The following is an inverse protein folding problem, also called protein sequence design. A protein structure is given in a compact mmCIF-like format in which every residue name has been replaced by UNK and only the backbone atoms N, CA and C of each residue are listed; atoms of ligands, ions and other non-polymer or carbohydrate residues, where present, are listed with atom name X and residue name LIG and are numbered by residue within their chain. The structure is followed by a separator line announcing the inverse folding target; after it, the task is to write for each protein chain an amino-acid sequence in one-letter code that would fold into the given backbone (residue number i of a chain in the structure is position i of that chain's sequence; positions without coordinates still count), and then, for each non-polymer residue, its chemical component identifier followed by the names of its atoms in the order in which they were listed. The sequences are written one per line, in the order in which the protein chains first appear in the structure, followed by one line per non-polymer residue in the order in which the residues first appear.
data_IF_503572326232
#
_entry.id   IF_503572326232
#
_cell.length_a   1.000
_cell.length_b   1.000
_cell.length_c   1.000
_cell.angle_alpha   90.00
_cell.angle_beta   90.00
_cell.angle_gamma   90.00
#
_symmetry.space_group_name_H-M   'P 1'
#
loop_
_entity.id
_entity.type
_entity.pdbx_description
1 polymer ?
#
# COMPACT_ATOMS: atom_id res chain seq x y z
N UNK A 1 3.65 17.75 56.77
CA UNK A 1 2.92 18.11 55.30
C UNK A 1 3.14 19.04 54.64
N UNK A 2 3.31 18.87 53.44
CA UNK A 2 2.93 17.63 52.95
C UNK A 2 3.87 17.64 51.57
N UNK A 3 4.35 16.41 51.33
CA UNK A 3 4.43 15.50 50.30
C UNK A 3 2.98 15.07 50.01
N UNK A 4 2.76 15.39 48.54
CA UNK A 4 1.38 14.45 48.00
C UNK A 4 0.63 16.43 46.95
N UNK A 5 1.07 15.84 45.95
CA UNK A 5 -0.13 15.99 44.94
C UNK A 5 0.57 16.43 42.90
N UNK A 6 2.43 15.50 43.09
CA UNK A 6 2.43 16.01 41.54
C UNK A 6 2.60 14.67 41.01
N UNK A 7 1.65 13.62 41.17
CA UNK A 7 1.75 12.50 40.47
C UNK A 7 -0.06 12.64 40.02
N UNK A 8 -0.27 13.63 39.09
CA UNK A 8 -1.12 13.44 38.10
C UNK A 8 -0.62 13.13 36.65
N UNK A 9 -0.12 11.81 36.12
CA UNK A 9 -0.17 10.95 34.91
C UNK A 9 0.18 11.90 33.87
N UNK A 10 1.18 12.41 33.68
CA UNK A 10 1.76 12.11 32.01
C UNK A 10 1.67 10.24 31.90
N UNK A 11 0.28 10.36 31.49
CA UNK A 11 0.16 9.20 30.53
C UNK A 11 0.74 9.22 29.22
N UNK A 12 2.39 8.77 28.92
CA UNK A 12 3.09 8.55 27.72
C UNK A 12 2.66 7.45 27.45
N UNK A 13 2.10 7.92 25.91
CA UNK A 13 1.74 6.95 24.72
C UNK A 13 3.26 5.65 24.69
N UNK A 14 2.97 4.77 25.81
CA UNK A 14 4.40 4.01 25.64
C UNK A 14 4.00 2.55 24.44
N UNK A 15 4.60 2.75 23.26
CA UNK A 15 5.22 2.22 22.29
C UNK A 15 6.08 1.04 22.62
N UNK A 16 5.68 -0.70 23.08
CA UNK A 16 6.13 -1.68 23.61
C UNK A 16 6.30 -2.11 22.69
N UNK A 17 7.62 -3.11 22.40
CA UNK A 17 7.71 -4.64 21.96
C UNK A 17 7.76 -5.46 23.15
N UNK A 18 6.61 -6.35 22.99
CA UNK A 18 5.96 -7.51 24.11
C UNK A 18 6.87 -9.11 23.74
N UNK A 19 7.82 -9.63 24.12
CA UNK A 19 8.30 -10.55 23.94
C UNK A 19 8.22 -12.26 24.57
N UNK A 20 7.89 -12.98 23.77
CA UNK A 20 7.62 -13.81 24.40
C UNK A 20 8.88 -14.84 23.85
N UNK A 21 9.50 -15.05 25.07
CA UNK A 21 10.69 -15.89 24.79
C UNK A 21 10.53 -17.35 25.06
N UNK A 22 9.44 -18.35 24.49
CA UNK A 22 9.56 -19.54 24.74
C UNK A 22 9.01 -19.68 22.93
N UNK A 23 8.24 -18.69 22.44
CA UNK A 23 7.65 -18.81 21.06
C UNK A 23 8.89 -18.55 20.17
N UNK A 24 10.07 -17.07 20.70
CA UNK A 24 10.54 -16.28 20.12
C UNK A 24 9.55 -15.39 19.39
N UNK A 25 8.71 -15.25 19.73
CA UNK A 25 7.88 -13.72 18.92
C UNK A 25 7.88 -12.92 19.73
N UNK A 26 7.07 -12.20 18.97
CA UNK A 26 7.08 -10.48 19.43
C UNK A 26 5.94 -9.87 18.90
N UNK A 27 5.46 -9.23 19.55
CA UNK A 27 3.89 -8.14 19.55
C UNK A 27 4.47 -6.85 19.54
N UNK A 28 3.95 -5.68 18.62
CA UNK A 28 3.87 -4.35 18.81
C UNK A 28 2.83 -3.77 19.67
N UNK A 29 2.88 -2.96 20.81
CA UNK A 29 1.46 -2.82 20.87
C UNK A 29 2.36 -1.15 21.12
N UNK A 30 0.94 -0.36 20.82
CA UNK A 30 1.12 1.24 20.54
C UNK A 30 0.47 1.72 21.83
N UNK A 31 -0.80 1.37 22.55
CA UNK A 31 -0.86 1.80 23.71
C UNK A 31 -1.27 0.64 24.72
N UNK A 32 -0.22 0.98 26.20
CA UNK A 32 -0.17 -0.40 26.90
C UNK A 32 -1.66 -0.97 27.23
N UNK A 33 -2.56 0.30 27.29
CA UNK A 33 -3.81 0.19 27.46
C UNK A 33 -4.48 -1.16 26.37
N UNK A 34 -4.12 -1.36 25.27
CA UNK A 34 -4.50 -2.24 24.30
C UNK A 34 -3.94 -3.28 24.31
N UNK A 35 -2.80 -3.80 25.00
CA UNK A 35 -2.07 -4.85 25.23
C UNK A 35 -2.88 -6.25 25.50
N UNK A 36 -4.02 -6.12 26.51
CA UNK A 36 -4.56 -7.92 26.66
C UNK A 36 -5.24 -8.00 24.84
N UNK A 37 -5.93 -6.85 24.02
CA UNK A 37 -6.67 -7.09 22.80
C UNK A 37 -5.87 -7.57 21.93
N UNK A 38 -4.70 -6.61 21.68
CA UNK A 38 -3.67 -6.93 20.61
C UNK A 38 -2.74 -8.79 21.23
N UNK A 39 -2.61 -8.89 22.59
CA UNK A 39 -1.72 -9.65 22.93
C UNK A 39 -2.52 -11.05 22.50
N UNK A 40 -3.74 -11.03 22.75
CA UNK A 40 -4.64 -12.10 22.51
C UNK A 40 -4.82 -12.42 21.07
N UNK A 41 -4.25 -12.19 20.19
CA UNK A 41 -4.33 -12.37 18.94
C UNK A 41 -3.06 -13.45 18.15
N UNK A 42 -3.20 -14.34 17.47
CA UNK A 42 -2.41 -15.27 17.00
C UNK A 42 -0.89 -14.27 16.03
N UNK A 43 -2.03 -13.71 14.82
CA UNK A 43 -1.43 -12.42 13.82
C UNK A 43 -0.93 -10.99 14.30
N UNK A 44 -0.91 -11.33 15.74
CA UNK A 44 -0.50 -9.97 16.13
C UNK A 44 1.17 -10.18 17.13
N UNK A 45 1.25 -11.42 16.45
CA UNK A 45 2.99 -12.22 17.09
C UNK A 45 3.49 -12.72 15.87
N UNK A 46 4.74 -11.97 15.57
CA UNK A 46 5.74 -12.08 14.58
C UNK A 46 6.90 -12.85 15.28
N UNK A 47 7.89 -13.70 13.88
CA UNK A 47 8.98 -14.01 15.43
C UNK A 47 10.31 -12.92 14.98
N UNK A 48 10.64 -12.35 15.94
CA UNK A 48 11.49 -11.63 16.66
C UNK A 48 12.64 -11.12 15.23
N UNK A 49 13.61 -12.05 14.89
CA UNK A 49 13.88 -11.87 13.55
C UNK A 49 13.56 -11.24 12.52
N UNK A 50 12.36 -11.74 11.81
CA UNK A 50 11.21 -10.40 10.80
C UNK A 50 10.99 -9.23 10.95
N UNK A 51 10.80 -8.99 12.54
CA UNK A 51 10.80 -7.98 12.72
C UNK A 51 12.47 -6.64 12.63
N UNK A 52 13.28 -7.72 13.45
CA UNK A 52 14.92 -7.05 12.79
C UNK A 52 15.08 -7.16 11.66
N UNK A 53 15.04 -7.80 11.31
CA UNK A 53 15.51 -7.94 9.58
C UNK A 53 15.18 -6.71 9.05
N UNK A 54 13.42 -6.79 9.49
CA UNK A 54 12.77 -5.61 8.16
C UNK A 54 13.26 -4.22 8.86
N UNK A 55 13.82 -3.66 9.90
CA UNK A 55 14.57 -2.71 10.72
C UNK A 55 16.05 -2.53 10.08
N UNK A 56 16.75 -3.25 9.98
CA UNK A 56 17.94 -3.85 9.17
C UNK A 56 17.68 -3.29 7.72
N UNK A 57 16.74 -3.84 7.07
CA UNK A 57 16.79 -3.51 5.83
C UNK A 57 16.36 -2.08 5.32
N UNK A 58 15.47 -1.67 6.23
CA UNK A 58 15.23 0.15 6.77
C UNK A 58 16.58 0.92 6.60
N UNK A 59 17.36 0.16 7.44
CA UNK A 59 18.39 0.75 7.39
C UNK A 59 19.53 1.11 5.97
N UNK A 60 19.73 -0.05 5.94
CA UNK A 60 20.26 -0.51 4.56
C UNK A 60 20.02 0.16 3.03
N UNK A 61 18.20 0.22 3.40
CA UNK A 61 17.99 1.03 1.76
C UNK A 61 17.81 2.46 2.03
N UNK A 62 18.50 2.96 3.72
CA UNK A 62 18.82 4.60 3.86
C UNK A 62 16.98 5.22 4.08
N UNK A 63 15.97 4.38 4.26
CA UNK A 63 14.87 4.69 4.55
C UNK A 63 14.48 5.38 6.26
N UNK A 64 15.84 4.53 7.32
CA UNK A 64 15.87 5.36 8.48
C UNK A 64 17.24 5.87 8.16
N UNK A 65 17.36 6.89 8.74
CA UNK A 65 19.13 7.01 8.92
C UNK A 65 19.18 7.73 10.84
N UNK A 66 20.45 8.13 10.88
CA UNK A 66 19.87 8.66 12.72
C UNK A 66 21.42 10.35 12.19
N UNK A 67 20.42 11.50 12.47
CA UNK A 67 21.53 12.44 12.43
C UNK A 67 21.56 13.33 13.61
N UNK A 68 23.15 14.06 13.96
CA UNK A 68 22.83 15.01 14.94
C UNK A 68 21.57 16.06 15.47
N UNK A 69 21.80 16.56 16.48
CA UNK A 69 20.47 17.41 16.64
C UNK A 69 20.53 18.72 16.40
N UNK A 70 22.03 19.24 15.61
CA UNK A 70 22.30 20.30 15.05
C UNK A 70 21.57 19.98 13.39
N UNK A 71 22.25 18.94 12.62
CA UNK A 71 20.81 18.60 11.78
C UNK A 71 19.47 18.51 11.52
N UNK A 72 19.19 18.03 12.76
CA UNK A 72 17.65 17.54 12.94
C UNK A 72 16.85 19.10 12.90
N UNK A 73 17.49 19.97 13.45
CA UNK A 73 16.78 21.51 13.34
C UNK A 73 16.95 21.92 11.58
N UNK A 74 18.01 21.71 11.53
CA UNK A 74 17.89 22.13 9.66
C UNK A 74 16.58 21.45 8.89
N UNK A 75 16.57 19.80 9.00
CA UNK A 75 15.94 18.85 8.23
C UNK A 75 14.52 18.70 8.18
N UNK A 76 14.00 19.68 9.39
CA UNK A 76 12.51 19.46 9.51
C UNK A 76 11.68 20.50 8.92
N UNK A 77 12.42 21.62 7.62
CA UNK A 77 11.68 22.04 7.09
C UNK A 77 11.87 20.99 5.54
N UNK A 78 12.36 19.81 5.64
CA UNK A 78 12.41 19.22 4.30
C UNK A 78 10.97 18.63 3.91
N UNK A 79 10.34 18.45 2.98
CA UNK A 79 9.42 17.73 2.75
C UNK A 79 9.70 16.20 2.00
N UNK A 80 10.54 16.02 2.07
CA UNK A 80 11.01 14.67 1.54
C UNK A 80 11.25 13.61 2.51
N UNK A 81 11.27 13.68 3.96
CA UNK A 81 11.56 13.54 4.65
C UNK A 81 11.07 13.34 6.20
N UNK A 82 11.13 12.66 7.12
CA UNK A 82 10.18 13.41 8.69
C UNK A 82 11.60 13.11 9.57
N UNK A 83 11.58 14.02 10.30
CA UNK A 83 11.98 14.07 11.89
C UNK A 83 11.44 13.22 13.09
N UNK A 84 11.85 12.52 13.63
CA UNK A 84 11.37 12.05 14.99
C UNK A 84 13.23 11.97 15.70
N UNK A 85 13.23 13.22 16.63
CA UNK A 85 14.12 12.86 17.44
C UNK A 85 15.27 13.13 16.62
N UNK A 86 16.25 12.23 17.04
CA UNK A 86 17.65 11.85 15.54
C UNK A 86 17.81 10.83 15.04
N UNK A 87 16.14 10.98 14.84
CA UNK A 87 15.83 9.95 13.02
C UNK A 87 15.23 10.62 11.90
N UNK A 88 15.62 10.49 10.87
CA UNK A 88 15.28 10.43 9.47
C UNK A 88 14.44 9.58 9.19
N UNK A 89 13.41 9.65 8.92
CA UNK A 89 12.30 8.53 8.38
C UNK A 89 11.89 9.33 6.83
N UNK A 90 12.95 8.96 5.22
CA UNK A 90 12.56 9.32 4.12
C UNK A 90 11.33 8.78 3.74
N UNK A 91 10.67 9.62 3.19
CA UNK A 91 9.15 9.08 2.22
C UNK A 91 9.18 8.18 1.68
N UNK A 92 10.12 8.22 0.52
CA UNK A 92 10.93 7.27 -0.12
C UNK A 92 12.41 7.27 -0.02
N UNK A 93 12.82 5.99 -0.93
CA UNK A 93 14.12 6.48 -0.97
C UNK A 93 14.37 5.87 -2.42
N UNK A 94 16.13 5.91 -3.03
CA UNK A 94 16.55 5.43 -4.65
C UNK A 94 16.30 4.12 -4.57
N UNK A 95 16.24 3.53 -3.28
CA UNK A 95 15.90 2.09 -3.67
C UNK A 95 14.54 1.58 -3.68
N UNK A 96 13.50 2.19 -2.98
CA UNK A 96 12.45 2.17 -3.24
C UNK A 96 11.88 2.28 -4.40
N UNK A 97 12.27 3.31 -5.13
CA UNK A 97 12.02 3.74 -6.83
C UNK A 97 13.07 2.68 -7.60
N UNK A 98 14.11 1.81 -7.33
CA UNK A 98 14.44 1.11 -8.49
C UNK A 98 13.63 -0.29 -8.10
N UNK A 99 13.47 -0.73 -6.82
CA UNK A 99 12.40 -2.32 -6.56
C UNK A 99 11.44 -1.92 -7.25
N UNK A 100 10.51 -0.52 -7.18
CA UNK A 100 9.70 -0.80 -7.72
C UNK A 100 9.37 -0.24 -9.35
N UNK A 101 10.25 -0.12 -9.95
CA UNK A 101 10.38 0.12 -11.45
C UNK A 101 10.72 -1.48 -11.79
N UNK A 102 11.63 -2.39 -10.99
CA UNK A 102 12.17 -2.97 -10.99
C UNK A 102 11.08 -4.29 -11.44
N UNK A 103 10.13 -4.49 -10.41
CA UNK A 103 8.53 -5.12 -10.02
C UNK A 103 7.76 -5.41 -11.13
N UNK A 104 8.00 -4.13 -11.66
CA UNK A 104 7.04 -3.33 -13.10
C UNK A 104 7.75 -3.72 -14.28
N UNK A 105 8.87 -4.21 -14.47
CA UNK A 105 9.48 -4.47 -15.78
C UNK A 105 9.59 -5.62 -15.71
N UNK A 106 10.33 -6.38 -14.41
CA UNK A 106 9.65 -8.23 -14.73
C UNK A 106 8.44 -8.08 -14.57
N UNK A 107 7.06 -7.71 -13.87
CA UNK A 107 5.90 -8.14 -14.62
C UNK A 107 5.60 -7.99 -16.17
N UNK A 108 5.69 -7.01 -16.80
CA UNK A 108 6.00 -6.18 -18.00
C UNK A 108 6.62 -7.41 -19.06
N UNK A 109 7.51 -7.94 -18.38
CA UNK A 109 8.64 -9.04 -19.10
C UNK A 109 7.67 -10.32 -18.76
N UNK A 110 7.21 -10.68 -17.96
CA UNK A 110 6.39 -12.03 -17.18
C UNK A 110 5.21 -11.93 -18.78
N UNK A 111 4.62 -11.24 -18.22
CA UNK A 111 3.14 -10.94 -19.54
C UNK A 111 3.89 -11.08 -20.48
N UNK A 112 4.46 -10.35 -21.33
CA UNK A 112 5.29 -10.17 -22.90
C UNK A 112 5.86 -11.24 -23.08
N UNK A 113 6.19 -12.14 -22.39
CA UNK A 113 6.83 -13.47 -22.88
C UNK A 113 5.75 -14.76 -22.93
N UNK A 114 5.07 -14.58 -22.46
CA UNK A 114 3.28 -15.30 -23.08
C UNK A 114 2.43 -14.76 -23.66
N UNK A 115 2.49 -13.55 -24.23
CA UNK A 115 1.47 -13.36 -25.21
C UNK A 115 1.82 -14.06 -26.54
N UNK A 116 0.86 -14.60 -26.98
CA UNK A 116 1.13 -15.70 -28.27
C UNK A 116 1.63 -14.73 -29.38
N UNK A 117 2.88 -15.64 -29.57
CA UNK A 117 3.77 -14.94 -30.98
C UNK A 117 3.15 -14.83 -32.44
N UNK A 118 1.83 -14.90 -32.52
CA UNK A 118 0.66 -14.34 -33.95
C UNK A 118 0.13 -13.12 -33.38
N UNK A 119 0.13 -12.63 -32.12
CA UNK A 119 -0.66 -11.48 -32.04
C UNK A 119 0.31 -10.38 -32.71
N UNK A 120 -0.26 -9.34 -33.51
CA UNK A 120 -0.22 -8.87 -34.43
C UNK A 120 -0.47 -7.32 -33.93
N UNK A 121 0.08 -7.15 -32.44
CA UNK A 121 -0.32 -6.06 -31.66
C UNK A 121 1.04 -5.24 -31.76
N UNK A 122 0.72 -4.09 -32.06
CA UNK A 122 1.84 -2.89 -32.18
C UNK A 122 1.71 -2.21 -30.50
N UNK A 123 3.14 -2.15 -30.70
CA UNK A 123 3.46 -1.66 -29.15
C UNK A 123 3.13 -0.26 -28.92
N UNK A 124 2.13 -0.32 -27.85
CA UNK A 124 1.88 1.16 -27.32
C UNK A 124 2.51 1.90 -25.92
N UNK A 125 2.34 3.01 -26.01
CA UNK A 125 3.25 3.61 -24.99
C UNK A 125 2.26 3.52 -23.73
N UNK A 126 2.72 3.54 -22.15
CA UNK A 126 1.70 3.63 -21.33
C UNK A 126 1.25 5.01 -21.28
N UNK A 127 0.09 5.20 -20.75
CA UNK A 127 -0.36 6.90 -20.86
C UNK A 127 1.13 7.79 -20.40
N UNK A 128 1.53 7.45 -19.24
CA UNK A 128 2.74 8.39 -18.86
C UNK A 128 3.55 8.63 -19.54
N UNK A 129 3.83 8.05 -20.96
CA UNK A 129 4.50 8.57 -21.65
C UNK A 129 4.24 10.20 -22.46
N UNK A 130 2.79 10.36 -22.43
CA UNK A 130 2.80 11.86 -23.10
C UNK A 130 2.74 12.86 -21.66
N UNK A 131 3.71 13.81 -21.85
CA UNK A 131 4.06 14.99 -21.17
C UNK A 131 2.35 15.44 -20.59
N UNK A 132 1.26 15.63 -21.36
CA UNK A 132 -0.02 16.02 -20.54
C UNK A 132 0.12 15.25 -19.38
N UNK A 133 0.36 14.00 -19.12
CA UNK A 133 0.19 13.23 -17.79
C UNK A 133 0.95 13.92 -16.17
N UNK A 134 1.33 14.88 -16.69
CA UNK A 134 2.37 15.45 -15.65
C UNK A 134 2.22 17.07 -15.28
N UNK A 135 1.52 17.25 -16.06
CA UNK A 135 1.14 18.94 -16.24
C UNK A 135 0.41 19.68 -14.92
N UNK A 136 -0.28 18.53 -14.28
CA UNK A 136 -0.99 18.52 -12.97
C UNK A 136 -0.22 18.46 -12.00
N UNK A 137 0.89 19.72 -11.18
CA UNK A 137 1.84 19.31 -9.99
C UNK A 137 0.89 19.19 -8.85
N UNK A 138 -0.31 19.80 -9.24
CA UNK A 138 -1.17 19.77 -7.15
C UNK A 138 -1.55 17.87 -7.07
N UNK A 139 -1.98 17.73 -8.73
CA UNK A 139 -1.91 15.87 -8.19
C UNK A 139 -0.66 15.05 -8.02
N UNK A 140 -0.03 15.66 -9.52
CA UNK A 140 1.09 14.61 -9.26
C UNK A 140 2.56 15.46 -8.94
N UNK A 141 3.27 16.16 -7.50
CA UNK A 141 4.16 16.93 -7.57
C UNK A 141 5.82 16.12 -7.96
N UNK A 142 6.56 16.75 -8.33
CA UNK A 142 7.81 16.41 -9.34
C UNK A 142 8.07 15.54 -7.94
N UNK A 143 8.13 16.43 -6.74
CA UNK A 143 9.34 15.34 -5.96
C UNK A 143 8.60 14.35 -5.04
N UNK A 144 7.67 13.54 -5.93
CA UNK A 144 6.98 13.03 -5.30
C UNK A 144 7.22 11.24 -5.39
N UNK A 145 7.16 10.13 -4.56
CA UNK A 145 7.44 8.87 -5.18
C UNK A 145 6.71 8.95 -6.35
N UNK A 146 5.48 8.69 -6.66
CA UNK A 146 4.95 8.60 -7.74
C UNK A 146 5.21 9.25 -8.90
N UNK A 147 5.52 10.36 -9.24
CA UNK A 147 5.99 11.50 -10.04
C UNK A 147 7.25 10.07 -10.64
N UNK A 148 8.30 10.27 -9.64
CA UNK A 148 9.36 9.52 -10.57
C UNK A 148 9.38 7.94 -10.58
N UNK A 149 8.05 7.32 -10.10
CA UNK A 149 8.53 6.05 -10.61
C UNK A 149 7.39 6.19 -12.17
N UNK A 150 6.29 7.04 -12.55
CA UNK A 150 5.98 6.77 -13.55
C UNK A 150 6.66 7.65 -14.50
N UNK A 151 7.38 8.27 -13.85
CA UNK A 151 8.12 8.76 -15.04
C UNK A 151 9.26 7.94 -15.39
N UNK A 152 9.74 6.79 -14.57
CA UNK A 152 11.07 5.96 -14.97
C UNK A 152 10.54 4.91 -15.76
N UNK A 153 9.21 4.21 -15.52
CA UNK A 153 8.44 3.68 -16.20
C UNK A 153 7.34 3.97 -17.78
N UNK A 154 7.92 5.36 -18.06
CA UNK A 154 7.25 5.69 -19.23
C UNK A 154 7.79 5.65 -20.33
N UNK A 155 8.87 4.81 -20.35
CA UNK A 155 8.96 4.51 -22.12
C UNK A 155 8.93 3.26 -22.20
N UNK A 156 8.46 2.42 -21.27
CA UNK A 156 8.51 0.96 -21.19
C UNK A 156 7.08 0.88 -22.57
N UNK A 157 7.64 -0.28 -23.43
CA UNK A 157 6.02 -0.28 -24.41
C UNK A 157 5.72 -0.96 -24.39
N UNK A 158 4.32 -1.26 -24.16
CA UNK A 158 3.68 -2.91 -23.98
C UNK A 158 2.64 -3.57 -25.45
N UNK A 159 2.54 -4.56 -25.05
CA UNK A 159 1.82 -5.08 -26.80
C UNK A 159 0.14 -5.91 -26.12
N UNK A 160 0.17 -5.16 -24.51
CA UNK A 160 -1.04 -5.77 -24.10
C UNK A 160 -1.96 -4.25 -23.01
N UNK A 161 -3.10 -4.64 -22.64
CA UNK A 161 -3.80 -3.69 -22.22
C UNK A 161 -4.11 -4.12 -20.27
N UNK A 162 -4.46 -4.99 -20.40
CA UNK A 162 -4.06 -5.92 -18.70
C UNK A 162 -3.02 -6.30 -18.22
N UNK A 163 -2.64 -5.59 -17.53
CA UNK A 163 -1.62 -5.85 -16.20
C UNK A 163 -1.23 -7.16 -15.46
N UNK A 164 -2.93 -7.25 -14.86
CA UNK A 164 -3.45 -8.53 -14.02
C UNK A 164 -4.76 -8.68 -14.23
N UNK A 165 -5.97 -9.57 -14.28
CA UNK A 165 -6.92 -9.80 -13.85
C UNK A 165 -8.02 -8.56 -14.00
N UNK A 166 -9.07 -8.18 -14.87
CA UNK A 166 -9.43 -7.50 -15.06
C UNK A 166 -8.78 -5.68 -14.93
N UNK A 167 -7.37 -6.17 -15.01
CA UNK A 167 -7.04 -4.11 -14.29
C UNK A 167 -5.79 -3.87 -15.44
N UNK A 168 -6.33 -2.92 -15.67
CA UNK A 168 -5.38 -2.55 -17.28
C UNK A 168 -4.49 -0.94 -16.85
N UNK A 169 -3.89 -0.52 -17.67
CA UNK A 169 -3.53 0.63 -17.95
C UNK A 169 -4.81 1.64 -18.58
N UNK A 170 -4.24 2.76 -17.71
CA UNK A 170 -5.55 4.07 -18.05
C UNK A 170 -5.27 4.49 -19.46
N UNK A 171 -6.15 5.40 -20.00
CA UNK A 171 -5.87 6.59 -21.15
C UNK A 171 -5.27 7.98 -20.33
N UNK A 172 -4.51 8.82 -21.01
CA UNK A 172 -4.27 10.07 -21.01
C UNK A 172 -5.37 10.59 -19.99
N UNK A 173 -6.88 10.72 -20.78
CA UNK A 173 -7.50 11.52 -20.48
C UNK A 173 -8.31 10.72 -18.75
N UNK A 174 -8.16 9.31 -18.78
CA UNK A 174 -8.35 8.82 -17.47
C UNK A 174 -7.56 8.93 -16.17
N UNK A 175 -6.58 9.29 -16.28
CA UNK A 175 -5.62 9.60 -15.40
C UNK A 175 -5.77 10.71 -15.55
N UNK A 176 -6.17 11.71 -16.09
CA UNK A 176 -6.32 13.47 -15.64
C UNK A 176 -7.39 13.12 -15.13
N UNK A 177 -8.54 12.62 -14.92
CA UNK A 177 -10.03 12.57 -13.99
C UNK A 177 -9.65 11.23 -13.24
N UNK A 178 -9.03 11.78 -11.79
CA UNK A 178 -8.63 11.63 -10.47
C UNK A 178 -9.62 11.85 -9.81
N UNK A 179 -9.98 11.18 -8.72
CA UNK A 179 -11.08 11.15 -7.85
C UNK A 179 -11.52 12.66 -6.94
N UNK A 180 -9.99 13.04 -6.58
CA UNK A 180 -9.97 14.71 -6.26
C UNK A 180 -9.29 15.05 -7.26
N UNK A 181 -9.78 16.31 -7.51
CA UNK A 181 -9.11 17.60 -8.24
C UNK A 181 -8.99 19.04 -7.65
N UNK A 182 -10.09 18.87 -6.53
CA UNK A 182 -9.95 20.41 -5.72
C UNK A 182 -9.36 19.78 -4.38
N UNK A 183 -8.28 20.87 -4.04
CA UNK A 183 -7.59 20.78 -3.00
C UNK A 183 -7.99 21.89 -2.30
N UNK A 184 -8.99 22.48 -2.51
CA UNK A 184 -9.65 23.80 -1.26
C UNK A 184 -10.77 23.44 -0.51
N UNK A 185 -11.53 22.22 -0.89
CA UNK A 185 -12.94 21.99 -0.24
C UNK A 185 -13.21 20.54 -0.11
N UNK A 186 -11.95 19.56 0.14
CA UNK A 186 -12.05 18.34 0.47
C UNK A 186 -13.07 17.89 1.76
N UNK A 187 -14.26 17.69 1.58
CA UNK A 187 -15.17 17.37 2.80
C UNK A 187 -15.13 16.77 3.90
N UNK A 188 -13.73 15.93 3.86
CA UNK A 188 -13.36 14.88 5.29
C UNK A 188 -11.95 15.01 5.16
N UNK A 189 -11.78 14.85 6.70
CA UNK A 189 -10.37 14.66 7.37
C UNK A 189 -9.17 15.40 6.75
N UNK A 190 -8.89 16.52 5.72
CA UNK A 190 -7.90 17.16 5.76
C UNK A 190 -7.60 16.69 4.27
N UNK A 191 -8.09 15.86 3.79
CA UNK A 191 -7.37 15.12 2.77
C UNK A 191 -7.30 16.34 1.32
N UNK A 192 -6.54 16.29 0.44
CA UNK A 192 -6.81 17.47 -0.40
C UNK A 192 -6.36 18.89 -0.46
N UNK A 193 -5.96 18.86 1.07
CA UNK A 193 -5.37 20.95 1.56
C UNK A 193 -4.13 20.84 1.43
N UNK A 194 -3.22 19.32 0.92
CA UNK A 194 -1.45 19.44 0.51
C UNK A 194 -1.84 19.32 -1.23
N UNK A 195 -1.16 19.79 -1.96
CA UNK A 195 -0.68 18.88 -2.79
C UNK A 195 -0.01 17.43 -2.96
N UNK A 196 -0.85 16.65 -3.66
CA UNK A 196 -0.34 14.91 -3.43
C UNK A 196 -0.70 14.26 -2.21
N UNK A 197 -2.02 14.98 -1.32
CA UNK A 197 -1.84 14.22 -0.15
C UNK A 197 -3.06 13.69 -0.58
N UNK A 198 -3.80 13.28 -1.37
CA UNK A 198 -4.93 12.36 -2.54
C UNK A 198 -4.66 11.40 -2.74
N UNK A 199 -5.30 10.16 -2.75
CA UNK A 199 -5.02 9.06 -3.90
C UNK A 199 -4.92 8.89 -4.82
N UNK A 200 -3.56 8.51 -5.68
CA UNK A 200 -3.72 8.65 -7.46
C UNK A 200 -4.22 7.60 -7.87
N UNK A 201 -4.92 7.39 -8.46
CA UNK A 201 -5.72 6.06 -9.27
C UNK A 201 -4.06 5.66 -10.35
N UNK A 202 -3.56 4.89 -10.53
CA UNK A 202 -2.97 5.01 -11.50
C UNK A 202 -2.53 3.35 -12.79
N UNK A 203 -4.02 2.48 -11.91
CA UNK A 203 -4.59 1.15 -12.76
C UNK A 203 -6.40 0.98 -12.55
N UNK A 204 -6.73 0.72 -13.63
CA UNK A 204 -7.90 0.63 -13.55
C UNK A 204 -9.07 -0.48 -14.16
N UNK A 205 -9.89 -1.02 -13.54
CA UNK A 205 -10.16 -1.92 -13.98
C UNK A 205 -11.14 -1.87 -15.14
N UNK A 206 -11.06 -2.52 -16.20
CA UNK A 206 -11.22 -2.55 -17.39
C UNK A 206 -12.62 -2.78 -17.61
N UNK A 207 -13.50 -3.77 -16.74
CA UNK A 207 -14.86 -4.46 -16.98
C UNK A 207 -15.55 -3.33 -16.85
N UNK A 208 -16.47 -2.87 -18.25
CA UNK A 208 -17.46 -1.84 -18.50
C UNK A 208 -18.59 -2.06 -17.22
N UNK A 209 -18.92 -3.39 -16.43
CA UNK A 209 -19.75 -3.34 -15.80
C UNK A 209 -19.45 -2.90 -14.15
N UNK A 210 -18.25 -3.51 -13.43
CA UNK A 210 -17.67 -2.90 -12.69
C UNK A 210 -16.95 -1.54 -12.90
N UNK A 211 -16.43 -1.11 -14.02
CA UNK A 211 -15.79 0.52 -14.18
C UNK A 211 -17.31 1.65 -13.94
N UNK A 212 -18.62 1.60 -14.00
CA UNK A 212 -19.84 2.63 -13.49
C UNK A 212 -19.85 2.19 -11.85
N UNK A 213 -19.44 0.97 -11.00
CA UNK A 213 -20.12 0.58 -9.53
C UNK A 213 -18.75 1.44 -8.98
N UNK A 214 -19.28 2.62 -8.25
CA UNK A 214 -18.72 3.40 -7.63
C UNK A 214 -18.37 2.58 -5.87
N UNK A 215 -17.26 2.30 -5.47
CA UNK A 215 -17.40 1.87 -3.93
C UNK A 215 -18.16 2.60 -3.20
N UNK A 216 -19.37 2.78 -2.36
CA UNK A 216 -19.78 3.15 -1.43
C UNK A 216 -18.68 3.83 -0.28
N UNK A 217 -17.70 3.62 0.39
CA UNK A 217 -17.08 3.88 1.36
C UNK A 217 -15.60 2.96 1.13
N UNK A 218 -14.76 3.67 1.42
CA UNK A 218 -13.61 2.89 1.75
C UNK A 218 -13.13 3.47 3.21
N UNK A 219 -12.84 3.08 4.31
CA UNK A 219 -12.99 3.71 5.32
C UNK A 219 -11.08 4.09 5.98
N UNK A 220 -10.67 3.52 5.07
CA UNK A 220 -8.64 4.43 5.09
C UNK A 220 -8.64 5.13 4.22
N UNK A 221 -9.48 5.33 2.80
CA UNK A 221 -9.22 6.56 2.11
C UNK A 221 -10.11 7.65 2.91
N UNK A 222 -11.33 7.23 3.65
CA UNK A 222 -12.21 8.48 3.79
C UNK A 222 -12.93 9.00 2.81
N UNK A 223 -13.19 8.36 1.81
CA UNK A 223 -13.73 8.89 0.66
C UNK A 223 -15.20 8.22 0.10
N UNK A 224 -16.25 8.33 -0.16
CA UNK A 224 -17.36 8.17 -0.45
C UNK A 224 -17.30 7.74 -1.97
N UNK A 225 -18.08 6.96 -2.85
CA UNK A 225 -18.10 6.69 -3.86
C UNK A 225 -16.96 6.48 -4.77
N UNK A 226 -15.71 5.80 -4.98
CA UNK A 226 -14.38 5.98 -4.95
C UNK A 226 -14.36 4.98 -6.45
N UNK A 227 -14.17 4.88 -7.69
CA UNK A 227 -14.24 4.11 -8.51
C UNK A 227 -12.93 2.97 -7.91
N UNK A 228 -12.85 1.79 -8.39
CA UNK A 228 -12.36 0.53 -8.17
C UNK A 228 -10.71 0.65 -9.23
N UNK A 229 -9.63 0.11 -8.38
CA UNK A 229 -8.31 -0.07 -9.34
C UNK A 229 -7.46 0.08 -8.25
N UNK A 230 -6.42 0.16 -8.84
CA UNK A 230 -5.01 0.44 -7.54
C UNK A 230 -4.59 2.05 -7.55
N UNK A 231 -4.08 1.99 -6.46
CA UNK A 231 -4.05 3.26 -5.81
C UNK A 231 -2.82 3.54 -5.35
N UNK A 232 -1.97 4.80 -5.91
CA UNK A 232 -1.12 5.13 -4.66
C UNK A 232 -1.87 6.33 -3.68
N UNK A 233 -1.34 5.79 -2.12
CA UNK A 233 -2.24 6.94 -1.36
C UNK A 233 -1.01 6.75 0.41
N UNK A 234 -0.43 8.34 0.43
CA UNK A 234 -0.79 9.29 -0.57
C UNK A 234 0.46 9.52 -1.34
N UNK A 235 -0.14 10.72 -2.46
CA UNK A 235 1.16 11.03 -3.43
C UNK A 235 2.59 11.81 -2.55
N UNK A 236 2.04 12.50 -1.78
CA UNK A 236 3.30 13.34 -1.03
C UNK A 236 2.05 13.61 0.60
N UNK A 237 2.92 13.30 1.43
CA UNK A 237 2.95 13.66 2.79
C UNK A 237 3.80 15.08 3.50
N UNK A 238 3.21 15.09 4.65
CA UNK A 238 3.78 15.85 5.66
C UNK A 238 4.47 14.88 6.98
N UNK A 239 4.83 15.40 7.99
CA UNK A 239 4.85 15.20 9.42
C UNK A 239 3.66 15.51 9.46
N UNK A 240 3.02 14.01 10.32
CA UNK A 240 3.54 12.68 11.38
C UNK A 240 3.80 11.81 10.21
N UNK A 241 2.87 11.29 9.16
CA UNK A 241 2.46 10.40 8.24
C UNK A 241 4.29 10.62 7.18
N UNK A 242 4.86 9.40 7.46
CA UNK A 242 5.75 8.75 6.61
C UNK A 242 4.99 7.72 5.52
N UNK A 243 6.05 7.79 4.52
CA UNK A 243 5.57 6.68 3.47
C UNK A 243 4.87 7.49 2.58
N UNK A 244 5.38 7.18 1.26
CA UNK A 244 5.09 8.03 -0.31
C UNK A 244 5.13 6.74 -1.19
N UNK A 245 5.47 5.45 -1.13
CA UNK A 245 5.50 4.19 -2.09
C UNK A 245 4.01 3.49 -2.08
N UNK A 246 3.58 3.66 -0.72
CA UNK A 246 2.52 2.45 -0.58
C UNK A 246 1.26 2.59 -1.52
N UNK A 247 0.71 1.58 -1.34
CA UNK A 247 -0.59 1.67 -2.57
C UNK A 247 -1.88 0.78 -2.34
N UNK A 248 -2.63 1.03 -2.63
CA UNK A 248 -3.97 0.14 -2.32
C UNK A 248 -5.03 -0.26 -3.56
N UNK A 249 -5.14 -1.52 -3.77
CA UNK A 249 -6.07 -2.12 -4.22
C UNK A 249 -7.29 -2.04 -3.93
N UNK A 250 -8.55 -1.25 -4.85
CA UNK A 250 -9.92 -1.08 -4.60
C UNK A 250 -10.65 -2.23 -5.23
N UNK A 251 -10.87 -3.21 -4.83
CA UNK A 251 -11.85 -4.14 -5.74
C UNK A 251 -13.43 -3.49 -5.69
N UNK A 252 -14.07 -3.67 -6.70
CA UNK A 252 -15.51 -2.97 -7.22
C UNK A 252 -16.66 -4.02 -6.19
N UNK A 253 -16.15 -5.37 -5.76
CA UNK A 253 -16.73 -5.88 -5.14
C UNK A 253 -15.71 -6.22 -3.43
N UNK A 254 -16.56 -6.80 -2.19
CA UNK A 254 -15.96 -6.69 -1.34
C UNK A 254 -15.66 -8.70 -1.04
N UNK A 255 -14.27 -8.92 -0.37
CA UNK A 255 -14.03 -10.07 -0.26
C UNK A 255 -13.50 -10.49 1.46
N UNK A 256 -13.63 -11.17 1.90
CA UNK A 256 -13.08 -11.63 3.19
C UNK A 256 -14.26 -12.18 4.71
N UNK A 257 -15.60 -12.35 4.21
CA UNK A 257 -16.14 -12.51 4.63
C UNK A 257 -16.04 -14.95 4.74
N UNK A 258 -15.71 -15.33 4.03
CA UNK A 258 -15.36 -16.37 4.04
C UNK A 258 -14.48 -16.48 4.83
N UNK A 259 -12.92 -15.74 5.54
CA UNK A 259 -12.53 -16.15 6.60
C UNK A 259 -11.08 -16.85 6.02
N UNK A 260 -11.18 -17.10 4.68
CA UNK A 260 -9.74 -17.33 3.94
C UNK A 260 -8.90 -16.05 3.83
N UNK A 261 -9.07 -15.33 3.40
CA UNK A 261 -8.46 -13.95 3.05
C UNK A 261 -7.52 -13.42 4.07
N UNK A 262 -6.32 -13.35 3.98
CA UNK A 262 -5.29 -12.63 5.21
C UNK A 262 -4.10 -11.70 4.21
N UNK A 263 -4.04 -10.43 5.48
CA UNK A 263 -3.30 -9.59 5.87
C UNK A 263 -1.88 -10.00 5.77
N UNK A 264 -0.96 -9.19 5.41
CA UNK A 264 1.00 -10.26 6.10
C UNK A 264 1.34 -10.53 6.95
N UNK A 265 0.62 -9.89 8.00
CA UNK A 265 0.72 -10.62 9.35
C UNK A 265 -0.14 -11.53 9.82
N UNK A 266 -1.03 -12.26 8.41
CA UNK A 266 -2.15 -13.54 9.42
C UNK A 266 -3.29 -12.71 9.52
N UNK A 267 -3.73 -11.41 9.81
CA UNK A 267 -4.90 -11.02 10.14
C UNK A 267 -6.04 -11.46 8.70
N UNK A 268 -6.87 -11.66 9.35
CA UNK A 268 -8.74 -11.49 8.55
C UNK A 268 -8.74 -10.63 8.16
N UNK A 269 -9.57 -10.28 7.15
CA UNK A 269 -9.84 -8.74 6.72
C UNK A 269 -11.08 -8.77 7.58
N UNK A 270 -11.40 -7.02 7.64
CA UNK A 270 -12.34 -6.42 8.26
C UNK A 270 -12.33 -6.27 9.40
N UNK A 271 -11.52 -6.52 9.99
CA UNK A 271 -11.55 -6.71 11.89
C UNK A 271 -11.87 -5.23 11.97
N UNK A 272 -12.15 -4.96 13.45
CA UNK A 272 -12.78 -3.50 13.68
C UNK A 272 -11.87 -3.63 15.48
N UNK A 273 -10.69 -3.24 15.64
CA UNK A 273 -10.03 -3.10 16.32
C UNK A 273 -10.39 -2.24 17.90
N UNK A 274 -11.29 -1.49 17.38
CA UNK A 274 -11.50 -1.14 18.71
C UNK A 274 -12.23 -0.49 19.58
N UNK A 275 -13.45 -1.94 18.92
CA UNK A 275 -14.83 -2.35 19.78
C UNK A 275 -14.32 -3.95 21.08
N UNK A 276 -13.16 -4.21 21.14
CA UNK A 276 -13.15 -5.14 21.96
C UNK A 276 -13.84 -6.02 22.23
N UNK A 277 -14.71 -6.98 21.27
CA UNK A 277 -15.28 -8.02 20.64
C UNK A 277 -14.83 -9.20 21.18
N UNK A 278 -14.45 -10.00 21.40
CA UNK A 278 -14.19 -11.63 21.81
C UNK A 278 -13.93 -11.88 20.46
N UNK A 279 -15.65 -12.47 19.85
CA UNK A 279 -15.72 -12.01 18.66
C UNK A 279 -14.81 -11.65 17.49
N UNK A 280 -13.70 -11.97 17.11
CA UNK A 280 -13.37 -11.47 15.83
C UNK A 280 -13.88 -12.32 14.28
N UNK A 281 -15.05 -11.55 13.74
CA UNK A 281 -15.19 -11.88 12.73
C UNK A 281 -15.05 -11.56 11.59
N UNK A 282 -14.34 -12.42 10.65
CA UNK A 282 -13.79 -12.01 9.53
C UNK A 282 -15.18 -10.90 8.85
N UNK A 283 -14.48 -9.43 8.06
CA UNK A 283 -15.71 -9.30 7.30
C UNK A 283 -15.11 -8.73 6.03
N UNK A 284 -16.41 -8.56 5.02
CA UNK A 284 -15.85 -8.56 3.58
C UNK A 284 -15.39 -6.83 3.54
N UNK A 285 -14.43 -6.70 2.73
CA UNK A 285 -13.46 -5.25 2.36
C UNK A 285 -13.63 -5.39 1.03
N UNK A 286 -13.40 -3.74 0.61
CA UNK A 286 -12.82 -3.34 -0.78
C UNK A 286 -11.78 -3.36 -0.61
N UNK A 287 -10.89 -3.14 0.16
CA UNK A 287 -9.56 -2.46 0.17
C UNK A 287 -8.08 -3.39 1.08
N UNK A 288 -8.55 -4.64 1.63
CA UNK A 288 -7.75 -5.19 2.63
C UNK A 288 -6.74 -6.17 1.92
N UNK A 289 -6.91 -6.38 0.32
CA UNK A 289 -5.96 -7.03 -0.38
C UNK A 289 -4.84 -6.66 -0.43
N UNK A 290 -3.62 -7.58 0.43
CA UNK A 290 -2.37 -6.90 -0.10
C UNK A 290 -1.75 -6.86 1.02
N UNK A 291 -2.60 -5.32 1.60
CA UNK A 291 -2.57 -4.91 3.16
C UNK A 291 -1.12 -5.97 4.16
N UNK A 292 -0.81 -4.62 4.99
CA UNK A 292 0.42 -5.47 6.04
C UNK A 292 -0.21 -5.84 6.97
N UNK A 293 -1.68 -5.78 7.70
CA UNK A 293 -2.15 -5.57 9.03
C UNK A 293 -1.95 -4.65 9.81
N UNK A 294 -2.92 -3.95 10.73
CA UNK A 294 -2.66 -2.94 11.21
C UNK A 294 -1.51 -2.69 12.09
N UNK A 295 -1.29 -3.83 12.59
CA UNK A 295 -0.13 -3.99 13.80
C UNK A 295 0.55 -4.91 13.60
N UNK A 296 1.87 -4.99 13.13
CA UNK A 296 2.58 -5.61 12.24
C UNK A 296 4.20 -5.28 13.04
N UNK A 297 4.45 -4.29 13.68
CA UNK A 297 5.51 -3.75 14.52
C UNK A 297 6.94 -3.58 13.32
N UNK A 298 6.74 -3.53 11.90
CA UNK A 298 7.65 -3.27 10.97
C UNK A 298 6.84 -1.75 10.86
N UNK A 299 6.06 -1.97 9.83
CA UNK A 299 4.94 -0.55 9.20
C UNK A 299 3.86 -0.05 9.60
N UNK A 300 3.48 -0.18 10.79
CA UNK A 300 2.39 0.08 11.13
C UNK A 300 1.40 1.02 10.84
N UNK A 301 0.00 0.46 10.92
CA UNK A 301 -0.70 1.12 9.57
C UNK A 301 -0.20 1.62 8.10
N UNK A 302 0.90 1.11 7.42
CA UNK A 302 1.44 1.61 6.56
C UNK A 302 0.79 0.70 5.39
N UNK A 303 0.42 1.04 4.18
CA UNK A 303 -0.01 0.29 2.77
C UNK A 303 0.84 0.02 2.30
N UNK A 304 0.75 -1.35 1.55
CA UNK A 304 1.61 -2.29 1.09
C UNK A 304 2.40 -1.47 0.07
N UNK A 305 3.76 -1.33 -0.15
CA UNK A 305 3.96 -0.76 -1.12
C UNK A 305 4.43 -1.58 -2.69
N UNK A 306 3.84 -0.40 -3.51
CA UNK A 306 3.58 -1.34 -4.32
C UNK A 306 5.01 -2.38 -5.32
N UNK A 307 6.04 -2.09 -5.15
CA UNK A 307 7.07 -3.44 -5.42
C UNK A 307 6.43 -4.51 -5.05
N UNK A 308 5.68 -4.53 -3.85
CA UNK A 308 5.59 -6.14 -3.46
C UNK A 308 4.26 -6.51 -4.32
N UNK A 309 3.40 -5.83 -4.51
CA UNK A 309 2.32 -6.32 -5.35
C UNK A 309 2.17 -6.49 -6.73
N UNK A 310 3.38 -5.64 -7.39
CA UNK A 310 3.84 -6.25 -8.85
C UNK A 310 4.73 -7.23 -8.50
N UNK A 311 5.57 -7.77 -7.92
CA UNK A 311 6.11 -8.53 -7.58
C UNK A 311 5.28 -9.83 -7.17
N UNK A 312 4.12 -9.75 -6.52
CA UNK A 312 2.77 -10.48 -6.19
C UNK A 312 2.53 -11.13 -7.51
N UNK A 313 2.09 -10.00 -8.48
CA UNK A 313 1.39 -10.52 -9.94
C UNK A 313 2.12 -11.16 -10.96
N UNK A 314 3.75 -10.63 -11.11
CA UNK A 314 4.71 -11.26 -11.59
C UNK A 314 4.48 -12.51 -11.18
N UNK A 315 4.72 -13.48 -10.53
CA UNK A 315 4.58 -14.49 -9.56
C UNK A 315 3.80 -15.42 -10.19
N UNK A 316 2.43 -14.89 -10.12
CA UNK A 316 1.29 -15.50 -10.45
C UNK A 316 1.29 -15.53 -11.95
N UNK A 317 1.52 -14.96 -12.60
CA UNK A 317 1.55 -14.69 -14.25
C UNK A 317 3.27 -16.08 -14.23
N UNK A 318 4.36 -15.92 -13.58
CA UNK A 318 5.02 -16.88 -13.99
C UNK A 318 5.09 -18.44 -13.80
N UNK A 319 4.17 -18.56 -12.56
CA UNK A 319 3.71 -19.82 -12.03
C UNK A 319 2.55 -20.57 -13.64
N UNK A 320 1.83 -19.59 -14.06
CA UNK A 320 1.02 -19.94 -15.15
C UNK A 320 -0.35 -19.83 -14.01
N UNK A 321 -0.39 -19.22 -12.38
CA UNK A 321 -2.02 -18.96 -11.96
C UNK A 321 -2.38 -18.19 -12.60
N UNK A 322 -1.87 -17.24 -12.95
CA UNK A 322 -3.34 -16.51 -14.09
C UNK A 322 -2.76 -16.61 -15.56
N UNK A 323 -3.44 -16.69 -16.43
CA UNK A 323 -3.55 -17.28 -17.88
C UNK A 323 -3.22 -15.81 -18.78
N UNK A 324 -3.04 -15.69 -19.94
CA UNK A 324 -2.48 -14.46 -20.50
C UNK A 324 -2.85 -15.12 -22.45
N UNK A 325 -3.40 -13.54 -22.54
CA UNK A 325 -3.69 -14.00 -24.02
C UNK A 325 -3.60 -12.76 -24.67
N UNK A 326 -3.88 -12.45 -26.08
CA UNK A 326 -3.43 -11.62 -26.83
C UNK A 326 -3.57 -10.21 -26.00
N UNK A 327 -4.25 -9.63 -25.24
CA UNK A 327 -4.33 -8.54 -24.52
C UNK A 327 -3.78 -8.57 -23.00
N UNK A 328 -2.87 -9.43 -22.91
CA UNK A 328 -1.92 -9.82 -21.81
C UNK A 328 -2.84 -10.52 -20.75
N UNK A 329 -2.87 -10.15 -19.17
CA UNK A 329 -3.34 -10.99 -18.13
C UNK A 329 -5.01 -11.28 -18.83
N UNK A 330 -5.44 -12.71 -18.85
CA UNK A 330 -6.58 -13.00 -19.25
C UNK A 330 -7.34 -13.19 -17.77
N UNK A 331 -8.85 -13.07 -17.88
CA UNK A 331 -9.88 -12.94 -16.78
C UNK A 331 -10.10 -11.34 -16.51
N UNK A 332 -11.39 -11.34 -15.86
CA UNK A 332 -11.83 -10.72 -15.23
C UNK A 332 -11.54 -10.27 -13.66
N UNK A 333 -12.13 -9.45 -13.81
CA UNK A 333 -11.50 -8.60 -11.87
C UNK A 333 -11.94 -9.43 -10.85
N UNK A 334 -13.46 -10.60 -11.22
CA UNK A 334 -13.84 -11.43 -10.54
C UNK A 334 -12.64 -12.55 -9.50
N UNK A 335 -11.70 -12.38 -11.08
CA UNK A 335 -10.63 -13.51 -10.10
C UNK A 335 -10.14 -13.29 -9.19
N UNK A 336 -10.19 -12.20 -8.22
CA UNK A 336 -9.31 -11.99 -6.99
C UNK A 336 -9.98 -12.20 -6.27
N UNK A 337 -11.28 -13.20 -6.09
CA UNK A 337 -12.31 -13.16 -5.19
C UNK A 337 -11.56 -14.80 -4.93
N UNK A 338 -10.74 -15.21 -5.63
CA UNK A 338 -9.75 -16.68 -5.36
C UNK A 338 -9.09 -16.12 -3.96
N UNK A 339 -8.95 -14.76 -3.53
CA UNK A 339 -8.09 -14.27 -2.38
C UNK A 339 -8.84 -15.12 -0.75
N UNK A 340 -10.06 -14.97 -1.26
CA UNK A 340 -10.99 -14.98 -0.20
C UNK A 340 -11.56 -17.00 0.05
N UNK A 341 -10.67 -17.94 -0.71
CA UNK A 341 -10.98 -19.02 -0.89
C UNK A 341 -10.13 -20.13 -0.08
N UNK A 342 -10.07 -21.24 0.33
CA UNK A 342 -9.04 -22.23 1.17
C UNK A 342 -7.85 -22.49 0.28
N UNK A 343 -8.35 -22.85 -0.86
CA UNK A 343 -7.61 -23.66 -2.04
C UNK A 343 -6.22 -22.38 -2.76
N UNK A 344 -6.81 -21.01 -2.48
CA UNK A 344 -6.32 -20.39 -3.67
C UNK A 344 -5.77 -18.79 -2.35
N UNK A 345 -6.28 -18.64 -1.44
CA UNK A 345 -5.78 -17.08 -0.62
C UNK A 345 -4.44 -16.86 -0.39
N UNK A 346 -3.43 -17.92 -0.11
CA UNK A 346 -2.11 -18.11 0.29
C UNK A 346 -1.62 -17.54 -1.46
N UNK A 347 -2.07 -17.66 -2.63
CA UNK A 347 -1.30 -16.87 -3.99
C UNK A 347 -1.16 -15.55 -3.50
N UNK A 348 -2.65 -14.77 -2.88
CA UNK A 348 -3.08 -13.08 -2.94
C UNK A 348 -2.24 -13.02 -1.40
N UNK A 349 -1.72 -13.30 -0.45
CA UNK A 349 -0.86 -13.19 0.40
C UNK A 349 0.42 -12.72 0.04
N UNK A 350 0.94 -11.28 0.90
CA UNK A 350 2.36 -11.41 0.73
C UNK A 350 2.45 -11.28 2.21
N UNK A 351 3.58 -11.99 2.24
CA UNK A 351 4.65 -12.06 3.61
C UNK A 351 5.28 -10.75 4.23
N UNK A 352 4.81 -10.69 5.52
CA UNK A 352 5.85 -9.13 6.43
C UNK A 352 6.95 -9.33 5.68
N UNK A 353 7.23 -7.70 5.55
CA UNK A 353 8.53 -7.16 5.00
C UNK A 353 8.39 -5.81 5.59
N UNK A 354 9.59 -5.34 5.21
CA UNK A 354 9.65 -3.64 5.39
C UNK A 354 9.28 -2.92 3.65
#
# INVERSE_FOLDING_TARGET
MKQANDLQARRADFRVIRFDQTTLKACFITDYNDSPTVTSREWSWMPLEVILDSYLQMIDDEKVQTISEDQAKLVKSDPSCSVVDQWIIHHYTNTDLERATNAFKRLVQAIGSRIPHEADSTPMNLPWHDPATFLNQDILPPFSFAYKFLKAISNCKVRFRYIAPGIRFPTVAEFQDQPIMDFVTSPYNHHGQFPGNCPLRIFQIGDAEHQQQLVPHDEAFGLRNIAAGLYFRPVAQRWPLFWTNGCRLILPYEIGGSGWARQSNGEPFGLEWYWGGDDVKPRDTHGDLYQGGTINGITNDHLVQIDKVLNNWADRVERGDWEVDENGVAGGIDKFREADTEAHWHKYWIPPSW
#
